data_IF_683946770483
#
_entry.id   IF_683946770483
#
_cell.length_a   1.000
_cell.length_b   1.000
_cell.length_c   1.000
_cell.angle_alpha   90.00
_cell.angle_beta   90.00
_cell.angle_gamma   90.00
#
_symmetry.space_group_name_H-M   'P 1'
#
loop_
_entity.id
_entity.type
_entity.pdbx_description
1 polymer ?
#
# COMPACT_ATOMS: atom_id res chain seq x y z
N UNK A 1 -27.01 1.66 5.50
CA UNK A 1 -26.14 2.03 7.11
C UNK A 1 -24.32 2.45 6.58
N UNK A 2 -23.95 3.57 7.34
CA UNK A 2 -22.77 4.09 7.22
C UNK A 2 -21.84 3.32 8.11
N UNK A 3 -20.45 2.42 7.04
CA UNK A 3 -19.86 2.03 7.53
C UNK A 3 -18.37 2.56 7.64
N UNK A 4 -17.14 1.90 8.22
CA UNK A 4 -15.79 2.25 8.19
C UNK A 4 -15.26 1.21 7.47
N UNK A 5 -14.31 1.77 6.68
CA UNK A 5 -13.26 0.67 5.95
C UNK A 5 -12.08 1.34 5.71
N UNK A 6 -10.93 0.31 6.70
CA UNK A 6 -9.77 0.37 6.28
C UNK A 6 -8.86 -0.10 5.40
N UNK A 7 -8.11 1.29 4.48
CA UNK A 7 -7.45 0.73 3.23
C UNK A 7 -6.39 0.95 3.23
N UNK A 8 -5.34 -0.03 3.46
CA UNK A 8 -4.24 -0.14 3.79
C UNK A 8 -3.10 -0.68 2.34
N UNK A 9 -1.69 -0.27 2.23
CA UNK A 9 -1.12 -1.00 1.16
C UNK A 9 0.34 -0.70 1.65
N UNK A 10 1.33 -1.66 0.82
CA UNK A 10 2.90 -1.40 0.97
C UNK A 10 2.96 -1.70 2.46
N UNK A 11 2.58 -2.31 2.64
CA UNK A 11 3.09 -3.22 4.14
C UNK A 11 4.92 -3.63 4.27
N UNK A 12 5.37 -3.98 3.33
CA UNK A 12 6.56 -4.36 2.60
C UNK A 12 7.27 -4.98 4.28
N UNK A 13 6.63 -5.88 4.45
CA UNK A 13 7.78 -6.58 5.72
C UNK A 13 7.78 -5.78 6.62
N UNK A 14 7.39 -4.68 7.25
CA UNK A 14 7.18 -3.53 8.50
C UNK A 14 6.66 -4.16 9.58
N UNK A 15 7.13 -5.01 9.98
CA UNK A 15 5.99 -6.00 11.23
C UNK A 15 5.66 -4.76 12.37
N UNK A 16 6.63 -3.81 13.05
CA UNK A 16 6.71 -3.02 13.92
C UNK A 16 5.12 -1.86 12.98
N UNK A 17 5.04 -1.46 11.98
CA UNK A 17 4.49 -0.68 11.66
C UNK A 17 2.86 -1.40 11.28
N UNK A 18 2.89 -2.57 10.87
CA UNK A 18 1.54 -3.70 10.40
C UNK A 18 0.89 -3.22 11.72
N UNK A 19 1.90 -3.83 12.80
CA UNK A 19 0.92 -4.26 14.63
C UNK A 19 0.82 -2.70 14.69
N UNK A 20 1.16 -1.31 14.66
CA UNK A 20 0.91 -0.06 15.13
C UNK A 20 -0.75 0.37 14.43
N UNK A 21 -0.60 -0.15 12.71
CA UNK A 21 -1.92 0.50 12.34
C UNK A 21 -3.13 -0.47 12.39
N UNK A 22 -2.73 -1.59 12.61
CA UNK A 22 -3.90 -3.08 13.30
C UNK A 22 -4.47 -2.52 14.51
N UNK A 23 -3.53 -2.25 15.73
CA UNK A 23 -4.04 -1.60 16.84
C UNK A 23 -4.80 -0.46 16.73
N UNK A 24 -4.65 0.82 15.98
CA UNK A 24 -5.19 1.58 15.58
C UNK A 24 -6.58 1.37 15.23
N UNK A 25 -6.60 0.32 14.03
CA UNK A 25 -7.66 0.34 13.55
C UNK A 25 -8.60 -0.32 14.42
N UNK A 26 -8.59 -1.16 15.02
CA UNK A 26 -8.85 -2.06 16.30
C UNK A 26 -9.51 -1.31 17.24
N UNK A 27 -8.56 -0.21 17.77
CA UNK A 27 -9.06 1.11 18.77
C UNK A 27 -10.13 1.84 17.79
N UNK A 28 -10.32 1.61 17.05
CA UNK A 28 -11.45 2.28 15.98
C UNK A 28 -12.60 2.03 15.74
N UNK A 29 -12.65 0.08 16.75
CA UNK A 29 -13.64 -0.34 15.89
C UNK A 29 -14.21 -0.91 14.42
N UNK A 30 -13.17 -0.72 13.69
CA UNK A 30 -12.85 -0.96 12.36
C UNK A 30 -12.96 -2.31 12.11
N UNK A 31 -14.08 -3.03 11.37
CA UNK A 31 -13.93 -4.54 11.59
C UNK A 31 -13.60 -5.03 9.85
N UNK A 32 -13.57 -4.00 8.88
CA UNK A 32 -13.31 -4.32 7.84
C UNK A 32 -12.14 -3.97 7.05
N UNK A 33 -11.07 -4.46 6.25
CA UNK A 33 -9.89 -3.77 6.25
C UNK A 33 -9.47 -4.30 4.63
N UNK A 34 -9.28 -3.77 3.75
CA UNK A 34 -8.85 -3.83 2.22
C UNK A 34 -7.35 -3.36 1.75
N UNK A 35 -6.77 -4.68 1.22
CA UNK A 35 -5.60 -4.27 1.37
C UNK A 35 -5.36 -3.95 -0.34
N UNK A 36 -4.43 -2.79 -0.86
CA UNK A 36 -4.30 -2.51 -2.23
C UNK A 36 -2.82 -3.13 -2.60
N UNK A 37 -2.24 -4.25 -1.65
CA UNK A 37 -1.31 -5.13 -2.37
C UNK A 37 0.28 -4.50 -1.38
N UNK A 38 1.31 -4.99 -2.27
CA UNK A 38 2.75 -4.76 -2.08
C UNK A 38 3.06 -5.24 0.14
N UNK A 39 2.28 -6.55 0.13
CA UNK A 39 2.30 -6.83 1.26
C UNK A 39 3.80 -7.54 1.91
N UNK A 40 4.39 -7.90 1.04
CA UNK A 40 6.30 -8.23 0.54
C UNK A 40 7.01 -7.51 0.32
N UNK A 41 8.45 -7.56 0.49
CA UNK A 41 9.17 -6.96 0.20
C UNK A 41 9.84 -6.21 0.93
N UNK A 42 10.70 -5.26 0.63
CA UNK A 42 11.53 -4.44 0.96
C UNK A 42 12.18 -4.41 2.32
N UNK A 43 11.16 -4.70 3.63
CA UNK A 43 11.43 -4.82 4.93
C UNK A 43 11.79 -6.36 5.14
N UNK A 44 11.80 -6.65 6.71
CA UNK A 44 12.61 -7.89 6.87
C UNK A 44 11.61 -9.24 7.33
N UNK A 45 10.10 -8.81 6.82
CA UNK A 45 9.45 -9.39 7.91
C UNK A 45 7.97 -9.71 6.75
N UNK A 46 8.48 -10.59 5.86
CA UNK A 46 7.36 -10.77 4.69
C UNK A 46 6.27 -11.61 5.11
N UNK A 47 6.80 -12.68 5.88
CA UNK A 47 5.96 -13.74 6.08
C UNK A 47 4.79 -12.94 7.48
N UNK A 48 5.28 -12.13 8.02
CA UNK A 48 4.54 -11.89 9.37
C UNK A 48 3.49 -10.59 8.89
N UNK A 49 3.43 -9.73 7.92
CA UNK A 49 2.51 -9.09 6.77
C UNK A 49 1.72 -9.97 6.09
N UNK A 50 2.33 -10.56 5.27
CA UNK A 50 1.57 -11.54 4.53
C UNK A 50 0.45 -12.36 5.45
N UNK A 51 0.94 -13.06 6.47
CA UNK A 51 0.29 -13.66 7.61
C UNK A 51 -0.73 -12.77 8.06
N UNK A 52 -0.70 -11.58 8.26
CA UNK A 52 -1.63 -10.70 9.03
C UNK A 52 -2.24 -10.15 7.73
N UNK A 53 -2.14 -9.88 6.54
CA UNK A 53 -3.06 -9.46 5.46
C UNK A 53 -3.65 -10.45 4.84
N UNK A 54 -3.11 -11.81 5.27
CA UNK A 54 -4.26 -13.20 4.76
C UNK A 54 -5.34 -13.38 6.18
N UNK A 55 -5.28 -13.18 6.78
CA UNK A 55 -5.75 -13.16 7.98
C UNK A 55 -7.00 -12.30 8.67
N UNK A 56 -6.45 -10.69 8.22
CA UNK A 56 -7.66 -9.74 8.54
C UNK A 56 -8.17 -8.47 7.31
N UNK A 57 -7.54 -9.05 6.37
CA UNK A 57 -7.57 -7.87 5.06
C UNK A 57 -9.12 -9.34 4.30
N UNK A 58 -10.60 -8.21 4.17
CA UNK A 58 -11.33 -9.13 3.13
C UNK A 58 -11.23 -9.29 1.85
N UNK A 59 -9.78 -8.83 1.33
CA UNK A 59 -8.98 -8.73 0.02
C UNK A 59 -7.60 -8.18 0.21
N UNK A 60 -7.02 -8.82 -0.90
CA UNK A 60 -6.06 -8.39 -0.73
C UNK A 60 -5.29 -7.52 -2.64
N UNK A 61 -5.04 -7.26 -2.93
CA UNK A 61 -4.94 -6.49 -4.43
C UNK A 61 -3.77 -7.44 -4.46
N UNK A 62 -2.71 -7.16 -5.82
CA UNK A 62 -1.70 -7.59 -6.54
C UNK A 62 -0.97 -6.28 -6.71
N UNK A 63 0.40 -6.33 -5.81
CA UNK A 63 0.75 -5.05 -5.95
C UNK A 63 2.54 -5.70 -6.83
N UNK A 64 3.42 -4.61 -7.32
CA UNK A 64 4.04 -5.26 -8.32
C UNK A 64 5.17 -5.95 -7.37
N UNK A 65 5.57 -5.69 -6.34
CA UNK A 65 6.83 -6.57 -5.17
C UNK A 65 6.12 -7.72 -4.80
N UNK A 66 4.76 -8.24 -4.42
CA UNK A 66 4.03 -9.43 -4.31
C UNK A 66 4.30 -10.17 -5.66
N UNK A 67 3.80 -9.76 -6.90
CA UNK A 67 4.01 -9.98 -7.98
C UNK A 67 5.49 -10.50 -8.82
N UNK A 68 6.18 -9.91 -8.71
CA UNK A 68 7.84 -9.84 -8.07
C UNK A 68 8.32 -11.28 -7.50
N UNK A 69 8.35 -10.74 -6.32
CA UNK A 69 8.62 -11.79 -5.16
C UNK A 69 8.08 -13.16 -5.85
N UNK A 70 6.63 -13.28 -6.02
CA UNK A 70 5.98 -14.32 -6.46
C UNK A 70 6.41 -15.47 -7.36
N UNK A 71 6.94 -14.77 -8.69
CA UNK A 71 7.13 -15.20 -9.52
C UNK A 71 8.73 -15.28 -9.71
N UNK A 72 9.32 -15.23 -8.24
CA UNK A 72 10.81 -15.09 -8.39
C UNK A 72 11.46 -14.09 -9.53
N UNK A 73 11.02 -13.34 -10.14
CA UNK A 73 11.46 -12.01 -10.70
C UNK A 73 13.09 -11.76 -10.77
N UNK A 74 13.48 -11.27 -9.56
CA UNK A 74 14.60 -10.75 -9.59
C UNK A 74 15.48 -11.69 -8.79
N UNK A 75 16.84 -12.26 -8.92
CA UNK A 75 17.80 -13.09 -8.26
C UNK A 75 18.03 -12.35 -7.45
N UNK A 76 17.91 -11.04 -7.03
CA UNK A 76 18.50 -10.32 -5.52
C UNK A 76 17.49 -10.86 -4.19
N UNK A 77 16.43 -11.24 -4.97
CA UNK A 77 15.51 -11.33 -3.96
C UNK A 77 15.46 -12.61 -3.10
N UNK A 78 16.45 -13.46 -3.29
CA UNK A 78 16.80 -14.57 -2.21
C UNK A 78 16.31 -14.95 -0.98
N UNK A 79 16.91 -13.78 -0.49
CA UNK A 79 16.27 -13.55 1.08
C UNK A 79 14.60 -13.62 1.33
N UNK A 80 13.56 -12.88 0.34
CA UNK A 80 12.63 -12.93 0.02
C UNK A 80 11.74 -14.49 0.36
N UNK A 81 12.49 -14.88 -0.99
CA UNK A 81 12.02 -16.47 -1.37
C UNK A 81 12.27 -17.50 -0.56
N UNK A 82 13.10 -17.34 0.31
CA UNK A 82 13.49 -18.20 1.59
C UNK A 82 12.88 -17.98 2.58
N UNK A 83 12.41 -17.11 2.81
CA UNK A 83 12.25 -16.66 4.24
C UNK A 83 10.33 -16.76 3.96
N UNK A 84 9.64 -16.33 2.70
CA UNK A 84 8.38 -16.59 2.43
C UNK A 84 7.92 -18.48 2.12
N UNK A 85 9.09 -19.25 1.93
CA UNK A 85 8.55 -20.29 1.43
C UNK A 85 7.03 -20.12 0.18
N UNK A 86 7.31 -21.78 -0.58
CA UNK A 86 6.72 -22.12 -1.30
C UNK A 86 5.23 -21.93 -1.62
N UNK A 87 4.71 -21.81 -0.14
CA UNK A 87 3.15 -21.97 -0.24
C UNK A 87 2.99 -20.61 -0.28
N UNK A 88 3.37 -19.22 0.25
CA UNK A 88 3.26 -18.24 0.47
C UNK A 88 3.50 -17.65 -1.04
N UNK A 89 4.60 -18.13 -1.70
CA UNK A 89 5.04 -17.37 -3.02
C UNK A 89 4.09 -17.87 -4.09
N UNK A 90 3.46 -19.14 -3.71
CA UNK A 90 2.78 -19.32 -4.57
C UNK A 90 1.24 -18.64 -4.75
N UNK A 91 1.21 -18.07 -3.40
CA UNK A 91 -0.15 -17.40 -3.45
C UNK A 91 -0.04 -15.64 -4.03
N UNK A 92 1.08 -15.00 -3.89
CA UNK A 92 1.03 -13.89 -4.15
C UNK A 92 0.72 -13.22 -5.69
N UNK A 93 1.08 -13.83 -6.57
CA UNK A 93 0.69 -13.59 -7.72
C UNK A 93 -0.59 -13.77 -8.21
N UNK A 94 -1.78 -14.44 -7.43
CA UNK A 94 -2.64 -14.88 -7.56
C UNK A 94 -3.68 -14.03 -6.79
N UNK A 95 -3.29 -12.72 -6.39
CA UNK A 95 -4.40 -11.46 -6.23
C UNK A 95 -4.61 -10.93 -7.01
N UNK A 96 -6.02 -10.38 -7.55
CA UNK A 96 -6.38 -9.89 -8.51
C UNK A 96 -6.05 -8.40 -8.23
N UNK A 97 -5.71 -8.11 -9.46
CA UNK A 97 -5.32 -6.63 -10.33
C UNK A 97 -6.36 -5.67 -9.72
N UNK A 98 -7.86 -5.65 -9.43
CA UNK A 98 -8.14 -4.40 -9.10
C UNK A 98 -9.43 -4.83 -8.24
N UNK A 99 -10.30 -4.03 -7.67
CA UNK A 99 -12.12 -3.96 -7.19
C UNK A 99 -12.07 -2.73 -7.37
N UNK A 100 -13.62 -3.42 -7.58
CA UNK A 100 -14.72 -2.29 -8.02
C UNK A 100 -15.92 -2.74 -7.34
N UNK A 101 -16.32 -1.69 -6.95
CA UNK A 101 -17.91 -1.64 -6.25
C UNK A 101 -18.67 -0.14 -5.94
N UNK A 102 -19.91 -0.23 -5.57
CA UNK A 102 -20.50 1.22 -5.22
C UNK A 102 -20.34 1.52 -3.67
N UNK A 103 -19.80 2.94 -3.36
CA UNK A 103 -19.64 3.29 -2.58
C UNK A 103 -20.92 4.39 -2.51
N UNK A 104 -21.44 4.85 -1.57
CA UNK A 104 -22.96 5.83 -1.26
C UNK A 104 -23.33 6.63 -2.36
N UNK A 105 -23.25 6.16 -3.61
CA UNK A 105 -24.31 6.37 -5.07
C UNK A 105 -22.83 6.95 -5.88
N UNK A 106 -21.29 6.47 -5.80
CA UNK A 106 -20.31 6.51 -6.46
C UNK A 106 -19.81 5.47 -7.16
N UNK A 107 -19.18 5.23 -8.32
CA UNK A 107 -18.86 3.99 -8.37
C UNK A 107 -17.43 4.20 -7.88
N UNK A 108 -16.73 3.03 -6.92
CA UNK A 108 -15.19 2.98 -7.16
C UNK A 108 -14.54 2.58 -7.63
N UNK A 109 -13.79 2.33 -7.95
CA UNK A 109 -12.16 1.27 -8.57
C UNK A 109 -11.27 1.80 -7.88
N UNK A 110 -10.43 0.61 -6.85
CA UNK A 110 -9.38 0.53 -6.27
C UNK A 110 -8.32 -0.78 -6.84
N UNK A 111 -6.98 -0.13 -7.18
CA UNK A 111 -5.99 -0.72 -7.84
C UNK A 111 -4.83 -0.67 -6.99
N UNK A 112 -3.13 -1.23 -7.15
CA UNK A 112 -2.18 -0.94 -6.15
C UNK A 112 -1.41 0.23 -6.76
N UNK A 113 -0.94 0.51 -8.36
CA UNK A 113 -0.73 1.33 -8.90
C UNK A 113 -0.12 0.33 -10.24
N UNK A 114 1.21 0.00 -10.40
CA UNK A 114 1.89 -0.84 -11.03
C UNK A 114 1.44 -2.30 -10.62
N UNK A 115 1.02 -3.37 -11.50
CA UNK A 115 1.25 -2.84 -12.99
C UNK A 115 0.34 -2.53 -13.73
N UNK A 116 -0.94 -1.75 -13.02
CA UNK A 116 -1.97 -1.10 -13.81
C UNK A 116 -1.81 0.39 -14.41
N UNK A 117 -1.02 1.16 -13.63
CA UNK A 117 -0.22 2.06 -14.27
C UNK A 117 1.26 1.46 -14.47
N UNK A 118 1.97 2.50 -15.70
CA UNK A 118 2.81 1.84 -15.90
C UNK A 118 3.82 2.41 -15.66
N UNK A 119 4.04 3.24 -14.73
CA UNK A 119 5.05 4.34 -13.54
C UNK A 119 4.12 5.14 -12.70
N UNK A 120 5.01 5.14 -11.66
CA UNK A 120 4.60 5.65 -10.52
C UNK A 120 4.15 6.68 -10.63
N UNK A 121 2.53 7.07 -10.55
CA UNK A 121 1.81 8.77 -10.65
C UNK A 121 1.18 8.75 -9.54
N UNK A 122 1.56 10.02 -9.00
CA UNK A 122 1.30 10.50 -8.10
C UNK A 122 -0.02 11.42 -8.25
N UNK A 123 -0.72 11.96 -7.06
CA UNK A 123 -2.03 12.79 -6.71
C UNK A 123 -1.74 13.86 -7.68
N UNK A 124 -0.72 14.38 -7.74
CA UNK A 124 -0.12 15.63 -8.36
C UNK A 124 0.53 15.25 -9.53
N UNK A 125 0.18 14.78 -10.25
CA UNK A 125 0.67 14.39 -11.95
C UNK A 125 -0.30 14.71 -12.44
N UNK A 126 0.26 14.81 -13.64
CA UNK A 126 -0.52 15.61 -15.09
C UNK A 126 -2.25 15.03 -15.05
N UNK A 127 -2.80 15.93 -15.02
CA UNK A 127 -4.44 15.29 -15.27
C UNK A 127 -4.54 14.16 -16.32
N UNK A 128 -4.23 14.68 -17.34
CA UNK A 128 -4.41 14.01 -18.71
C UNK A 128 -3.74 12.39 -18.40
N UNK A 129 -3.01 12.11 -17.96
CA UNK A 129 -2.68 11.01 -17.15
C UNK A 129 -3.28 10.09 -16.02
N UNK A 130 -3.72 11.31 -15.16
CA UNK A 130 -4.58 10.55 -14.30
C UNK A 130 -6.06 10.16 -14.66
N UNK A 131 -6.41 10.96 -15.50
CA UNK A 131 -7.98 10.92 -15.97
C UNK A 131 -8.43 9.74 -16.62
N UNK A 132 -7.06 9.11 -17.51
CA UNK A 132 -8.18 8.00 -18.05
C UNK A 132 -8.08 6.73 -16.87
N UNK A 133 -8.16 6.68 -15.33
CA UNK A 133 -8.61 6.04 -14.57
C UNK A 133 -9.44 5.64 -13.99
N UNK A 134 -10.30 6.81 -14.20
CA UNK A 134 -11.79 6.80 -14.52
C UNK A 134 -12.43 6.59 -15.18
N UNK A 135 -12.22 5.75 -16.57
CA UNK A 135 -12.80 5.50 -17.39
C UNK A 135 -13.45 3.65 -16.96
N UNK A 136 -14.56 3.40 -17.50
CA UNK A 136 -15.25 3.89 -18.39
C UNK A 136 -16.09 5.00 -17.68
N UNK A 137 -16.32 5.02 -15.94
CA UNK A 137 -17.46 5.75 -15.49
C UNK A 137 -17.03 5.82 -14.07
N UNK A 138 -16.25 5.61 -13.85
CA UNK A 138 -15.73 5.80 -12.22
C UNK A 138 -15.70 6.94 -11.81
N UNK A 139 -16.44 7.32 -10.53
CA UNK A 139 -16.34 8.41 -9.80
C UNK A 139 -15.41 8.53 -8.45
N UNK A 140 -14.93 7.74 -8.06
CA UNK A 140 -13.42 7.52 -7.24
C UNK A 140 -13.01 6.44 -7.47
N UNK A 141 -11.28 7.13 -7.03
CA UNK A 141 -10.38 5.90 -8.11
C UNK A 141 -9.12 5.82 -6.59
N UNK A 142 -9.28 4.90 -5.73
CA UNK A 142 -7.76 4.86 -4.63
C UNK A 142 -6.90 4.25 -5.30
N UNK A 143 -6.03 4.13 -4.90
CA UNK A 143 -4.52 3.33 -5.54
C UNK A 143 -3.06 3.76 -3.87
N UNK A 144 -1.78 2.62 -4.32
CA UNK A 144 -0.94 2.93 -3.54
C UNK A 144 0.31 3.09 -4.48
N UNK A 145 1.10 2.18 -4.24
CA UNK A 145 2.59 1.96 -4.95
C UNK A 145 3.94 2.96 -4.24
N UNK A 146 3.23 5.05 -4.34
CA UNK A 146 4.06 5.73 -4.50
C UNK A 146 4.49 6.29 -2.68
N UNK A 147 3.85 5.29 -1.88
CA UNK A 147 3.98 5.83 -0.53
C UNK A 147 3.29 6.44 -0.30
N UNK A 148 3.19 8.04 -0.49
CA UNK A 148 2.91 9.03 -0.07
C UNK A 148 0.87 9.46 -0.63
N UNK A 149 0.55 9.50 0.86
CA UNK A 149 -0.77 10.06 0.96
C UNK A 149 -1.12 11.16 0.39
N UNK A 150 -2.04 11.22 -0.16
CA UNK A 150 -2.79 12.74 -0.80
C UNK A 150 -4.12 12.26 -1.67
N UNK A 151 -5.01 13.45 -1.98
CA UNK A 151 -6.17 13.29 -2.25
C UNK A 151 -6.18 14.70 -3.14
N UNK A 152 -7.00 14.33 -4.24
CA UNK A 152 -7.29 15.21 -5.60
C UNK A 152 -8.63 15.26 -5.97
N UNK A 153 -9.53 16.14 -5.93
CA UNK A 153 -10.52 16.28 -7.34
C UNK A 153 -10.03 16.56 -8.62
N UNK A 154 -10.38 15.63 -9.51
CA UNK A 154 -9.88 15.74 -10.99
C UNK A 154 -11.25 16.42 -11.68
N UNK A 155 -11.02 17.58 -11.63
CA UNK A 155 -12.41 18.51 -12.54
C UNK A 155 -14.13 17.60 -12.72
N UNK A 156 -14.08 17.40 -13.70
CA UNK A 156 -15.24 16.76 -13.67
C UNK A 156 -15.63 15.20 -13.55
N UNK A 157 -14.29 14.79 -13.20
CA UNK A 157 -14.17 13.15 -13.19
C UNK A 157 -14.47 12.55 -12.20
N UNK A 158 -13.56 13.54 -10.92
CA UNK A 158 -14.22 12.66 -9.27
C UNK A 158 -13.49 12.95 -9.05
N UNK A 159 -13.16 11.69 -7.62
CA UNK A 159 -12.22 12.26 -6.50
C UNK A 159 -10.83 10.78 -6.56
N UNK A 160 -9.86 11.30 -7.00
CA UNK A 160 -8.72 10.38 -6.50
C UNK A 160 -8.22 10.47 -5.38
N UNK A 161 -7.29 9.48 -4.57
CA UNK A 161 -6.40 9.22 -3.48
C UNK A 161 -5.42 8.38 -3.45
N UNK A 162 -4.78 8.57 -2.78
CA UNK A 162 -3.42 7.60 -2.75
C UNK A 162 -3.22 7.08 -0.72
N UNK A 163 -3.21 5.83 -0.82
CA UNK A 163 -3.17 5.62 0.63
C UNK A 163 -2.26 5.84 1.24
N UNK A 164 -1.30 5.78 0.85
CA UNK A 164 0.31 6.34 1.17
C UNK A 164 0.89 4.66 1.60
N UNK A 165 1.60 4.60 2.30
CA UNK A 165 2.23 2.72 2.50
C UNK A 165 2.62 3.04 4.68
N UNK A 166 1.76 1.78 4.52
CA UNK A 166 1.90 1.33 6.32
C UNK A 166 3.45 0.84 6.25
N UNK A 167 4.22 0.04 5.81
CA UNK A 167 5.08 -0.18 6.16
C UNK A 167 6.69 0.81 5.95
N UNK A 168 6.44 1.79 4.59
CA UNK A 168 6.99 2.54 4.24
C UNK A 168 6.46 3.97 4.00
N UNK A 169 5.95 4.57 4.62
CA UNK A 169 5.54 6.10 4.53
C UNK A 169 6.62 6.96 4.07
N UNK A 170 6.38 7.65 2.43
CA UNK A 170 7.15 8.77 2.69
C UNK A 170 6.40 10.15 2.32
N UNK A 171 7.44 10.93 2.61
CA UNK A 171 6.88 12.56 2.82
C UNK A 171 6.68 12.66 4.67
N UNK A 172 6.05 11.96 5.40
CA UNK A 172 5.99 11.36 6.82
C UNK A 172 6.23 10.74 7.33
N UNK A 173 7.46 10.46 8.12
CA UNK A 173 8.25 8.74 8.42
C UNK A 173 7.04 8.14 9.85
N UNK A 174 5.91 8.07 9.22
CA UNK A 174 5.15 7.36 9.85
C UNK A 174 3.87 6.44 9.55
N UNK A 175 3.66 5.24 9.68
CA UNK A 175 2.32 4.39 8.84
C UNK A 175 1.59 5.02 8.49
N UNK A 176 0.80 5.02 7.25
CA UNK A 176 -0.23 5.55 6.58
C UNK A 176 -1.24 4.84 6.34
N UNK A 177 -2.36 4.90 6.03
CA UNK A 177 -3.07 4.31 5.56
C UNK A 177 -4.66 4.99 5.40
N UNK A 178 -5.73 4.79 4.88
CA UNK A 178 -7.24 5.24 4.55
C UNK A 178 -8.14 4.95 5.39
N UNK A 179 -9.06 5.69 5.67
CA UNK A 179 -10.90 5.44 6.58
C UNK A 179 -11.66 5.77 5.26
N UNK A 180 -12.06 5.02 4.41
CA UNK A 180 -13.42 5.44 3.77
C UNK A 180 -14.88 5.13 4.92
N UNK A 181 -15.41 6.39 5.05
CA UNK A 181 -17.23 6.43 5.77
C UNK A 181 -17.87 6.23 4.42
N UNK A 182 -18.52 5.22 4.86
CA UNK A 182 -19.59 5.02 3.13
C UNK A 182 -20.68 4.06 3.43
N UNK A 183 -21.46 4.06 2.77
CA UNK A 183 -22.31 2.89 2.59
C UNK A 183 -21.85 2.15 1.52
N UNK A 184 -21.51 1.02 1.93
CA UNK A 184 -20.98 -0.16 1.23
C UNK A 184 -22.06 -0.78 -0.24
N UNK A 185 -21.90 -1.43 -1.17
CA UNK A 185 -22.22 -1.53 -2.06
C UNK A 185 -24.09 -0.85 -2.30
N UNK A 186 -24.27 -0.07 -2.23
CA UNK A 186 -24.96 0.79 -2.28
C UNK A 186 -24.63 1.88 -3.62
N UNK A 187 -25.76 2.02 -4.81
CA UNK A 187 -26.42 2.68 -5.55
C UNK A 187 -26.43 4.45 -5.02
N UNK A 188 -27.25 4.17 -3.98
CA UNK A 188 -28.25 5.26 -3.43
C UNK A 188 -26.86 6.25 -2.75
N UNK A 189 -27.24 7.77 -3.13
CA UNK A 189 -26.17 8.82 -2.78
C UNK A 189 -26.47 9.03 -1.67
N UNK A 190 -25.12 9.00 -0.87
CA UNK A 190 -24.94 9.05 0.40
C UNK A 190 -23.86 9.89 0.69
N UNK A 191 -23.79 10.48 2.18
CA UNK A 191 -21.67 10.65 2.34
C UNK A 191 -21.30 9.87 2.50
N UNK A 192 -19.73 10.51 1.57
CA UNK A 192 -18.39 9.90 1.59
C UNK A 192 -17.51 10.58 2.14
N UNK A 193 -16.56 10.10 3.06
CA UNK A 193 -15.46 10.81 3.71
C UNK A 193 -14.39 9.76 3.14
N UNK A 194 -13.07 10.62 2.98
CA UNK A 194 -12.02 9.96 2.57
C UNK A 194 -11.47 10.57 3.82
N UNK A 195 -10.66 9.79 4.96
CA UNK A 195 -9.70 10.29 5.87
C UNK A 195 -8.49 9.98 5.64
N UNK A 196 -7.42 10.45 5.37
CA UNK A 196 -5.88 10.47 5.76
C UNK A 196 -5.65 10.08 7.11
N UNK A 197 -4.68 9.11 7.33
CA UNK A 197 -4.51 8.73 8.87
C UNK A 197 -2.98 8.23 8.66
N UNK A 198 -2.06 8.32 9.75
CA UNK A 198 -0.85 8.48 9.90
C UNK A 198 -0.77 8.04 11.71
N UNK A 199 0.06 7.03 11.65
CA UNK A 199 0.29 5.90 13.17
C UNK A 199 1.38 5.95 13.21
N UNK A 200 1.93 6.91 14.44
CA UNK A 200 3.31 6.45 15.01
C UNK A 200 3.28 5.01 15.39
N UNK A 201 4.87 4.65 15.36
CA UNK A 201 5.22 3.18 15.57
C UNK A 201 6.43 2.91 16.03
N UNK A 202 6.97 1.08 16.72
CA UNK A 202 8.20 1.90 17.11
C UNK A 202 9.37 1.37 15.73
N UNK A 203 9.60 2.70 15.33
CA UNK A 203 10.44 2.83 14.12
C UNK A 203 12.19 2.47 14.45
N UNK A 204 12.17 2.61 15.91
CA UNK A 204 13.90 2.18 15.97
C UNK A 204 13.83 0.72 16.09
N UNK A 205 12.81 0.07 16.27
CA UNK A 205 12.56 -1.37 16.25
C UNK A 205 12.89 -2.31 15.07
N UNK A 206 12.09 -0.91 14.11
CA UNK A 206 12.12 -1.46 12.67
C UNK A 206 13.54 -1.27 11.81
N UNK A 207 14.12 -0.16 12.37
CA UNK A 207 15.40 -0.07 11.90
C UNK A 207 16.37 -0.91 12.60
N UNK A 208 16.22 -1.58 13.46
CA UNK A 208 17.32 -2.78 14.34
C UNK A 208 17.25 -3.78 13.30
N UNK A 209 15.79 -4.40 12.94
CA UNK A 209 15.42 -5.44 12.76
C UNK A 209 15.88 -5.61 11.01
N UNK A 210 15.76 -4.76 10.46
CA UNK A 210 16.27 -4.29 8.95
C UNK A 210 17.70 -4.07 9.09
N UNK A 211 18.52 -4.05 10.21
CA UNK A 211 20.26 -4.26 9.60
C UNK A 211 20.70 -5.67 10.53
N UNK A 212 19.50 -6.11 11.28
CA UNK A 212 19.93 -7.20 11.76
C UNK A 212 19.36 -8.71 10.24
N UNK A 213 18.61 -7.91 9.44
CA UNK A 213 18.10 -8.87 8.33
C UNK A 213 19.50 -8.50 6.87
N UNK A 214 19.69 -7.16 7.15
CA UNK A 214 21.14 -6.89 6.09
C UNK A 214 22.57 -7.94 6.63
N UNK A 215 22.50 -8.32 7.81
CA UNK A 215 23.43 -9.70 8.23
C UNK A 215 23.57 -10.66 7.65
N UNK A 216 21.78 -11.14 7.36
CA UNK A 216 21.47 -11.98 6.92
C UNK A 216 21.34 -12.26 5.62
N UNK A 217 21.63 -11.27 4.59
CA UNK A 217 21.34 -11.73 2.96
C UNK A 217 20.04 -10.36 2.51
N UNK A 218 19.79 -9.40 3.36
CA UNK A 218 18.33 -9.01 2.69
C UNK A 218 19.32 -7.40 2.53
N UNK A 219 18.71 -7.37 0.68
CA UNK A 219 19.42 -6.76 -0.21
C UNK A 219 18.66 -5.11 -0.09
N UNK A 220 19.24 -4.43 -0.04
CA UNK A 220 19.14 -2.38 -0.11
C UNK A 220 18.37 -2.31 1.34
N UNK A 221 18.90 -2.86 2.38
CA UNK A 221 18.36 -3.11 3.59
C UNK A 221 18.77 -1.33 4.55
N UNK A 222 19.56 -0.85 4.11
CA UNK A 222 20.19 0.19 4.16
C UNK A 222 19.64 1.75 3.83
N UNK A 223 18.77 1.08 2.31
CA UNK A 223 18.17 2.12 1.44
C UNK A 223 16.87 1.91 1.93
N UNK A 224 16.13 0.83 3.11
CA UNK A 224 14.99 0.55 3.33
C UNK A 224 15.39 1.47 4.59
N UNK A 225 16.57 1.27 5.63
CA UNK A 225 16.41 1.87 6.76
C UNK A 225 16.45 3.59 6.55
N UNK A 226 17.15 4.04 5.82
CA UNK A 226 16.94 5.62 5.14
C UNK A 226 15.50 5.97 5.10
N UNK A 227 15.04 5.27 4.49
CA UNK A 227 13.74 5.72 4.26
C UNK A 227 12.82 5.47 5.28
N UNK A 228 12.97 4.77 6.11
CA UNK A 228 12.35 4.87 7.67
C UNK A 228 12.82 5.59 8.39
N UNK A 229 13.93 6.63 8.62
CA UNK A 229 14.36 7.50 9.51
C UNK A 229 13.69 8.77 9.06
N UNK A 230 14.02 9.11 7.45
CA UNK A 230 13.58 10.10 6.90
C UNK A 230 12.48 10.47 5.94
N UNK A 231 11.58 9.37 5.48
CA UNK A 231 10.61 9.30 5.28
C UNK A 231 11.12 10.17 3.49
N UNK A 232 12.08 10.00 3.17
CA UNK A 232 12.61 10.36 1.89
C UNK A 232 12.94 9.25 0.69
N UNK A 233 12.39 8.77 -0.33
CA UNK A 233 12.89 7.41 -1.14
C UNK A 233 14.16 7.91 -0.99
N UNK A 234 14.80 6.88 -0.97
CA UNK A 234 16.35 6.36 -1.02
C UNK A 234 16.62 5.30 -2.36
N UNK A 235 17.54 5.63 -3.08
CA UNK A 235 18.19 5.10 -4.24
C UNK A 235 19.49 4.96 -4.26
N UNK A 236 20.23 4.00 -5.03
CA UNK A 236 21.55 3.85 -5.23
C UNK A 236 22.00 4.89 -5.71
N UNK A 237 23.40 5.27 -5.29
CA UNK A 237 24.13 6.45 -5.64
C UNK A 237 24.45 6.42 -7.13
N UNK A 238 24.26 5.82 -7.95
CA UNK A 238 24.04 5.50 -9.06
C UNK A 238 23.31 6.05 -10.00
N UNK A 239 22.28 6.29 -9.33
CA UNK A 239 20.88 6.81 -10.26
C UNK A 239 20.80 8.36 -10.18
N UNK A 240 21.07 9.47 -11.55
CA UNK A 240 20.24 10.74 -11.16
C UNK A 240 19.08 11.06 -10.38
N UNK A 241 19.29 11.84 -9.15
CA UNK A 241 17.68 12.22 -9.02
C UNK A 241 16.99 12.87 -9.65
N UNK A 242 15.65 12.45 -9.61
CA UNK A 242 14.57 12.67 -10.04
C UNK A 242 14.49 13.34 -9.40
N UNK A 243 13.74 14.64 -10.00
CA UNK A 243 13.55 16.21 -9.52
C UNK A 243 12.23 15.80 -8.35
N UNK A 244 11.49 16.28 -7.36
CA UNK A 244 10.42 16.12 -6.79
C UNK A 244 9.11 16.85 -7.26
#
# INVERSE_FOLDING_TARGET
MMTQIALVADLHGNWPATQAVDRDIRSRGIETIWCLGDVVGKGPSSPQTFDWARERCQFILLGNWDEGIGKKQFPKDEFYYEQLGEDRMRVLPTFPMEYTCWISGRKLRLFHGRPTMPEPYYVHSDYDLLQEYFAPDYDVVGYADVHRQGMRILGFKGLMFNTGSVGNGLGVAMAQYVILRCQPDSPEKAPLDVNLITVPYDRDRAVRDAEEAGRRGLVNWDLFRQELLTGVYARNSGGARSPL
#
